data_IF_792841009425
#
_entry.id   IF_792841009425
#
_cell.length_a   1.000
_cell.length_b   1.000
_cell.length_c   1.000
_cell.angle_alpha   90.00
_cell.angle_beta   90.00
_cell.angle_gamma   90.00
#
_symmetry.space_group_name_H-M   'P 1'
#
loop_
_entity.id
_entity.type
_entity.pdbx_description
1 polymer ?
#
# COMPACT_ATOMS: atom_id res chain seq x y z
N UNK A 1 -7.56 1.53 6.87
CA UNK A 1 -8.34 0.91 5.30
C UNK A 1 -7.68 1.60 4.14
N UNK A 2 -8.44 3.24 4.18
CA UNK A 2 -8.44 4.12 3.20
C UNK A 2 -6.98 4.54 2.86
N UNK A 3 -6.39 4.71 3.80
CA UNK A 3 -4.97 5.55 3.48
C UNK A 3 -4.25 3.98 3.17
N UNK A 4 -4.39 2.94 3.70
CA UNK A 4 -3.16 1.92 2.64
C UNK A 4 -3.62 1.69 1.92
N UNK A 5 -5.06 1.87 1.24
CA UNK A 5 -5.18 1.71 -0.39
C UNK A 5 -5.05 2.61 -0.93
N UNK A 6 -5.02 4.04 -1.01
CA UNK A 6 -4.44 4.96 -0.90
C UNK A 6 -3.17 4.72 -1.37
N UNK A 7 -2.17 4.56 -0.40
CA UNK A 7 -0.40 3.97 -0.10
C UNK A 7 -0.40 2.82 -1.85
N UNK A 8 -1.03 1.88 -1.35
CA UNK A 8 -1.06 0.70 -2.52
C UNK A 8 -1.71 1.42 -4.17
N UNK A 9 -2.05 2.62 -4.29
CA UNK A 9 -2.49 2.68 -5.68
C UNK A 9 -1.80 3.46 -5.89
N UNK A 10 -0.59 4.29 -5.09
CA UNK A 10 0.03 5.03 -6.15
C UNK A 10 1.05 4.34 -6.66
N UNK A 11 1.42 3.15 -6.55
CA UNK A 11 2.21 2.07 -7.46
C UNK A 11 1.35 1.89 -8.57
N UNK A 12 0.39 1.86 -9.17
CA UNK A 12 -0.88 1.84 -9.84
C UNK A 12 -0.82 2.52 -11.36
N UNK A 13 0.04 3.66 -11.13
CA UNK A 13 0.42 4.39 -12.17
C UNK A 13 0.34 6.11 -11.85
N UNK A 14 0.72 6.98 -12.67
CA UNK A 14 0.53 8.43 -12.57
C UNK A 14 0.06 9.06 -13.57
N UNK A 15 -0.34 9.81 -13.95
CA UNK A 15 -1.62 10.78 -15.10
C UNK A 15 -0.24 10.77 -16.09
N UNK A 16 1.16 10.58 -16.25
CA UNK A 16 2.18 10.99 -16.78
C UNK A 16 2.84 9.49 -17.50
N UNK A 17 2.85 8.21 -16.55
CA UNK A 17 3.23 6.79 -16.73
C UNK A 17 2.50 6.19 -16.51
N UNK A 18 2.02 5.10 -17.44
CA UNK A 18 1.07 3.14 -17.19
C UNK A 18 1.97 3.23 -15.82
N UNK A 19 1.77 2.07 -14.75
CA UNK A 19 1.86 0.98 -14.72
C UNK A 19 3.27 0.65 -14.69
N UNK A 20 3.17 -0.45 -16.07
CA UNK A 20 4.47 -1.05 -16.77
C UNK A 20 5.11 0.06 -17.30
N UNK A 21 5.10 1.17 -17.51
CA UNK A 21 6.36 2.06 -17.58
C UNK A 21 7.13 2.66 -16.19
N UNK A 22 6.46 2.83 -15.40
CA UNK A 22 7.00 2.72 -13.51
C UNK A 22 7.65 1.48 -13.75
N UNK A 23 7.41 0.35 -13.67
CA UNK A 23 8.25 -0.91 -13.35
C UNK A 23 9.15 -1.16 -14.76
N UNK A 24 9.31 -0.43 -15.45
CA UNK A 24 10.35 -0.65 -16.58
C UNK A 24 11.54 0.49 -16.46
N UNK A 25 10.77 1.80 -15.62
CA UNK A 25 11.61 2.99 -15.21
C UNK A 25 12.63 1.93 -14.01
N UNK A 26 11.86 1.73 -13.14
CA UNK A 26 12.33 1.36 -11.89
C UNK A 26 13.33 -0.30 -12.40
N UNK A 27 13.62 -0.53 -13.51
CA UNK A 27 14.11 -2.03 -13.87
C UNK A 27 15.15 -1.17 -14.23
N UNK A 28 15.18 0.05 -15.10
CA UNK A 28 16.24 0.51 -15.53
C UNK A 28 17.22 1.24 -15.31
N UNK A 29 16.64 1.32 -13.86
CA UNK A 29 17.15 1.93 -13.27
C UNK A 29 18.06 1.49 -11.66
N UNK A 30 17.72 -0.16 -11.63
CA UNK A 30 17.77 -1.38 -11.03
C UNK A 30 16.93 -0.62 -9.39
N UNK A 31 16.34 0.27 -9.34
CA UNK A 31 15.69 0.32 -8.54
C UNK A 31 14.27 0.22 -8.05
N UNK A 32 14.48 0.21 -6.54
CA UNK A 32 12.54 -0.22 -5.66
C UNK A 32 12.16 0.70 -5.23
N UNK A 33 10.65 1.32 -5.36
CA UNK A 33 10.13 1.88 -4.76
C UNK A 33 8.70 1.49 -4.19
N UNK A 34 8.55 1.52 -2.66
CA UNK A 34 7.19 1.27 -2.27
C UNK A 34 6.77 1.90 -0.97
N UNK A 35 5.55 2.42 -1.08
CA UNK A 35 4.57 2.91 -0.27
C UNK A 35 3.70 2.30 0.80
N UNK A 36 3.58 2.94 1.90
CA UNK A 36 2.97 2.66 3.11
C UNK A 36 2.36 3.42 3.53
N UNK A 37 0.99 3.37 3.98
CA UNK A 37 0.21 4.35 4.60
C UNK A 37 -0.63 4.02 6.10
N UNK A 38 -0.95 5.06 7.06
CA UNK A 38 -1.27 4.58 7.82
C UNK A 38 -2.04 5.62 8.36
N UNK A 39 -3.07 5.97 9.37
CA UNK A 39 -4.18 7.32 9.14
C UNK A 39 -3.10 8.73 9.49
N UNK A 40 -3.46 9.09 8.80
CA UNK A 40 -2.46 10.73 8.87
C UNK A 40 -1.20 10.37 8.11
N UNK A 41 -0.60 9.56 7.88
CA UNK A 41 0.98 9.11 7.51
C UNK A 41 1.19 8.16 6.20
N UNK A 42 1.34 8.84 5.28
CA UNK A 42 2.44 7.97 4.10
C UNK A 42 3.97 7.74 4.56
N UNK A 43 4.54 6.94 4.21
CA UNK A 43 5.95 6.64 4.22
C UNK A 43 6.12 5.87 2.85
N UNK A 44 7.24 6.49 2.31
CA UNK A 44 8.09 5.94 0.81
C UNK A 44 9.50 5.53 1.52
N UNK A 45 9.62 4.11 1.11
CA UNK A 45 11.09 3.65 0.95
C UNK A 45 11.76 3.32 -0.80
N UNK A 46 13.11 3.73 -0.93
CA UNK A 46 13.34 3.88 -2.04
C UNK A 46 14.71 2.80 -1.67
N UNK A 47 14.95 1.99 -2.79
CA UNK A 47 16.31 1.71 -2.68
C UNK A 47 16.73 1.51 -4.07
N UNK A 48 18.00 1.72 -4.39
CA UNK A 48 18.58 2.14 -5.37
C UNK A 48 20.29 2.51 -5.48
N UNK A 49 20.93 2.60 -6.42
CA UNK A 49 22.34 3.12 -6.58
C UNK A 49 22.39 4.55 -6.75
N UNK A 50 23.60 4.99 -5.93
CA UNK A 50 24.32 6.47 -5.82
C UNK A 50 23.91 7.00 -7.10
N UNK A 51 24.18 6.50 -8.20
CA UNK A 51 24.01 7.12 -9.59
C UNK A 51 23.01 7.12 -10.30
N UNK A 52 21.95 6.34 -9.72
CA UNK A 52 20.39 7.13 -9.77
C UNK A 52 19.19 7.67 -9.19
N UNK A 53 19.87 8.10 -7.96
CA UNK A 53 19.55 8.41 -6.88
C UNK A 53 18.41 9.99 -7.23
N UNK A 54 19.06 10.51 -8.19
CA UNK A 54 17.90 11.90 -8.44
C UNK A 54 17.02 11.77 -8.95
N UNK A 55 17.08 10.40 -10.06
CA UNK A 55 16.25 10.02 -11.06
C UNK A 55 15.38 9.21 -10.35
N UNK A 56 15.40 8.18 -9.29
CA UNK A 56 14.56 7.45 -8.47
C UNK A 56 13.67 8.35 -7.56
N UNK A 57 14.09 9.23 -7.04
CA UNK A 57 13.28 10.42 -6.01
C UNK A 57 12.36 10.89 -7.34
N UNK A 58 13.04 11.50 -8.36
CA UNK A 58 11.83 12.58 -8.99
C UNK A 58 11.00 11.29 -9.71
N UNK A 59 11.06 10.08 -10.00
CA UNK A 59 10.16 9.47 -10.23
C UNK A 59 8.98 8.63 -8.98
N UNK A 60 9.86 8.92 -8.13
CA UNK A 60 9.22 8.59 -6.68
C UNK A 60 7.93 10.35 -5.91
N UNK A 61 8.70 10.85 -6.78
CA UNK A 61 7.82 12.59 -6.09
C UNK A 61 6.64 12.94 -7.33
N UNK A 62 6.85 12.12 -8.77
CA UNK A 62 5.93 12.39 -9.96
C UNK A 62 4.91 11.39 -9.63
N UNK A 63 5.17 9.85 -8.64
CA UNK A 63 3.78 8.77 -8.06
C UNK A 63 3.53 9.50 -6.89
N UNK A 64 3.85 10.30 -6.11
CA UNK A 64 3.15 10.73 -4.75
C UNK A 64 2.48 12.49 -5.28
N UNK A 65 2.76 12.73 -6.09
CA UNK A 65 2.07 13.74 -6.75
C UNK A 65 1.07 14.05 -7.78
N UNK A 66 1.67 12.76 -8.54
CA UNK A 66 0.21 13.35 -9.76
C UNK A 66 0.15 11.60 -10.36
N UNK A 67 -0.73 11.00 -9.24
CA UNK A 67 -1.53 9.86 -8.99
C UNK A 67 -2.89 9.66 -10.45
N UNK A 68 -2.82 8.45 -11.04
CA UNK A 68 -3.66 8.54 -12.06
C UNK A 68 -4.79 7.85 -11.12
N UNK A 69 -4.50 7.16 -10.23
CA UNK A 69 -6.11 6.63 -9.70
C UNK A 69 -7.11 5.78 -10.39
N UNK A 70 -6.36 5.50 -11.01
CA UNK A 70 -7.35 4.81 -11.86
C UNK A 70 -8.33 3.23 -11.62
N UNK A 71 -9.77 3.71 -11.59
CA UNK A 71 -11.12 3.10 -11.09
C UNK A 71 -10.78 1.00 -11.23
N UNK A 72 -10.41 1.11 -12.60
CA UNK A 72 -9.84 -0.78 -13.18
C UNK A 72 -9.29 -1.02 -11.94
N UNK A 73 -7.89 -0.41 -11.85
CA UNK A 73 -7.19 -0.98 -11.08
C UNK A 73 -7.08 -0.86 -9.52
N UNK A 74 -7.84 -0.22 -9.03
CA UNK A 74 -8.60 -0.17 -7.31
C UNK A 74 -9.50 -1.22 -7.85
N UNK A 75 -10.47 -2.01 -8.36
CA UNK A 75 -11.56 -2.55 -8.58
C UNK A 75 -10.80 -4.26 -8.10
N UNK A 76 -9.13 -4.38 -8.88
CA UNK A 76 -7.99 -5.77 -8.99
C UNK A 76 -7.53 -5.29 -7.54
N UNK A 77 -7.77 -4.00 -7.15
CA UNK A 77 -7.23 -4.34 -5.86
C UNK A 77 -8.06 -4.57 -4.55
N UNK A 78 -8.71 -4.05 -4.67
CA UNK A 78 -10.16 -4.57 -3.40
C UNK A 78 -10.61 -6.16 -4.19
N UNK A 79 -10.71 -6.78 -4.99
CA UNK A 79 -10.75 -8.14 -5.40
C UNK A 79 -9.68 -8.78 -4.97
N UNK A 80 -8.18 -8.58 -5.26
CA UNK A 80 -7.23 -9.23 -4.58
C UNK A 80 -7.16 -9.16 -3.32
N UNK A 81 -7.60 -7.72 -2.28
CA UNK A 81 -7.75 -8.14 -1.07
C UNK A 81 -8.90 -8.82 -0.50
N UNK A 82 -9.91 -8.90 -1.05
CA UNK A 82 -11.03 -9.75 -0.28
C UNK A 82 -10.60 -11.12 -0.37
N UNK A 83 -9.51 -11.62 -1.50
CA UNK A 83 -9.23 -13.06 -1.84
C UNK A 83 -8.33 -13.05 -0.42
N UNK A 84 -7.47 -12.20 -0.17
CA UNK A 84 -6.69 -12.47 0.92
C UNK A 84 -7.34 -12.28 2.20
N UNK A 85 -8.47 -11.83 2.72
CA UNK A 85 -8.96 -11.57 3.73
C UNK A 85 -10.09 -13.14 4.21
N UNK A 86 -10.10 -13.50 2.57
CA UNK A 86 -10.78 -15.11 3.06
C UNK A 86 -10.14 -16.03 3.21
N UNK A 87 -8.18 -15.96 2.76
CA UNK A 87 -7.37 -16.78 3.21
C UNK A 87 -7.36 -16.90 4.37
N UNK A 88 -6.86 -15.53 4.66
CA UNK A 88 -6.86 -14.94 6.40
C UNK A 88 -7.36 -16.16 7.62
N UNK A 89 -8.53 -16.03 7.07
CA UNK A 89 -9.75 -16.14 7.89
C UNK A 89 -9.64 -17.91 8.45
N UNK A 90 -8.59 -18.56 7.60
CA UNK A 90 -8.87 -20.23 7.92
C UNK A 90 -7.21 -19.89 8.31
N UNK A 91 -5.88 -19.21 8.38
CA UNK A 91 -4.77 -18.94 8.83
C UNK A 91 -4.46 -19.06 10.13
N UNK A 92 -4.27 -19.61 10.83
CA UNK A 92 -3.75 -20.11 12.58
C UNK A 92 -3.18 -19.19 12.80
N UNK A 93 -2.04 -18.29 12.40
CA UNK A 93 -1.33 -17.48 12.81
C UNK A 93 -1.51 -16.22 12.58
N UNK A 94 -2.48 -16.00 11.65
CA UNK A 94 -2.61 -14.62 11.24
C UNK A 94 -3.91 -14.84 12.04
N UNK A 95 -4.84 -15.52 12.72
CA UNK A 95 -6.25 -15.70 13.71
C UNK A 95 -5.35 -15.40 15.22
N UNK A 96 -4.31 -15.94 15.20
CA UNK A 96 -3.65 -15.60 16.36
C UNK A 96 -3.18 -14.14 17.05
N UNK A 97 -2.34 -13.73 15.55
CA UNK A 97 -1.71 -12.22 15.43
C UNK A 97 -3.43 -11.40 15.97
N UNK A 98 -4.44 -11.60 15.07
CA UNK A 98 -5.69 -10.72 14.99
C UNK A 98 -5.97 -10.81 16.49
N UNK A 99 -6.30 -11.76 16.92
CA UNK A 99 -6.96 -11.82 18.59
C UNK A 99 -5.93 -11.30 19.65
N UNK A 100 -4.52 -11.46 19.35
CA UNK A 100 -3.80 -10.74 20.28
C UNK A 100 -3.63 -9.07 20.22
N UNK A 101 -3.62 -8.70 18.84
CA UNK A 101 -4.39 -7.51 18.75
C UNK A 101 -5.57 -6.60 19.11
N UNK A 102 -6.58 -7.62 19.36
CA UNK A 102 -8.16 -7.64 19.60
C UNK A 102 -7.90 -7.47 21.33
N UNK A 103 -6.98 -8.06 22.08
CA UNK A 103 -7.03 -7.96 23.25
C UNK A 103 -6.58 -6.90 23.92
N UNK A 104 -5.35 -6.61 23.07
CA UNK A 104 -4.28 -5.03 23.65
C UNK A 104 -5.31 -3.80 22.87
N UNK A 105 -6.53 -3.63 22.40
CA UNK A 105 -7.22 -2.62 21.65
C UNK A 105 -7.79 -1.71 22.92
N UNK A 106 -7.51 -1.10 22.85
CA UNK A 106 -8.10 -0.21 24.22
C UNK A 106 -8.88 1.26 23.27
N UNK A 107 -9.34 1.47 22.07
CA UNK A 107 -9.59 2.42 21.55
C UNK A 107 -11.16 2.14 21.32
N UNK A 108 -11.91 3.31 21.59
CA UNK A 108 -13.47 2.96 20.90
C UNK A 108 -13.42 3.24 19.23
N UNK A 109 -14.41 2.16 19.16
CA UNK A 109 -15.02 2.26 17.19
C UNK A 109 -14.83 3.28 16.58
N UNK A 110 -14.15 4.03 16.02
CA UNK A 110 -14.23 5.48 15.56
C UNK A 110 -12.80 6.05 15.45
N UNK A 111 -11.37 5.66 16.09
CA UNK A 111 -10.83 6.16 16.86
C UNK A 111 -9.32 5.82 15.86
N UNK A 112 -8.60 6.83 15.17
CA UNK A 112 -7.55 6.57 13.80
C UNK A 112 -7.02 5.35 14.73
N UNK A 113 -6.42 5.05 16.23
CA UNK A 113 -5.86 3.56 16.51
C UNK A 113 -6.78 2.73 16.51
N UNK A 114 -7.73 2.78 16.16
CA UNK A 114 -8.71 1.36 16.12
C UNK A 114 -8.61 -0.10 15.41
N UNK A 115 -7.76 -0.79 15.56
CA UNK A 115 -7.80 -2.05 14.97
C UNK A 115 -9.23 -2.79 15.00
N UNK A 116 -9.82 -2.68 13.54
CA UNK A 116 -10.97 -3.56 13.43
C UNK A 116 -10.88 -5.36 13.77
N UNK A 117 -11.61 -5.99 13.88
CA UNK A 117 -11.65 -7.44 14.65
C UNK A 117 -11.70 -8.70 12.79
N UNK A 118 -12.38 -9.10 12.97
CA UNK A 118 -11.87 -10.75 11.77
C UNK A 118 -13.80 -9.94 11.17
N UNK A 119 -14.67 -9.91 12.30
CA UNK A 119 -16.08 -9.71 12.13
C UNK A 119 -16.20 -8.66 11.60
N UNK A 120 -15.62 -7.41 11.93
CA UNK A 120 -15.56 -5.80 11.37
C UNK A 120 -14.21 -5.73 9.96
N UNK A 121 -14.22 -6.85 9.27
CA UNK A 121 -12.86 -6.89 8.31
C UNK A 121 -13.64 -7.02 6.72
#
# INVERSE_FOLDING_TARGET
RIASYTARMLNKGTTNNSRQEIEDKLSALKSSIRFSGSNGRISANISTTEEHLMETVALMTDMLKNPAFNEAELEKLKTADLANIERNKTEPQFLASKKLSSLNQHYEKGHPLYAPSIEDD
#
